data_IF_894255612688
#
_entry.id   IF_894255612688
#
_cell.length_a   1.000
_cell.length_b   1.000
_cell.length_c   1.000
_cell.angle_alpha   90.00
_cell.angle_beta   90.00
_cell.angle_gamma   90.00
#
_symmetry.space_group_name_H-M   'P 1'
#
loop_
_entity.id
_entity.type
_entity.pdbx_description
1 polymer ?
#
# COMPACT_ATOMS: atom_id res chain seq x y z
N UNK A 1 44.77 -50.71 14.29
CA UNK A 1 43.34 -51.29 13.70
C UNK A 1 42.21 -50.46 13.90
N UNK A 2 41.49 -50.26 12.88
CA UNK A 2 40.74 -48.81 12.59
C UNK A 2 39.23 -49.26 14.02
N UNK A 3 39.66 -47.70 14.63
CA UNK A 3 38.38 -47.23 15.00
C UNK A 3 37.19 -46.46 14.10
N UNK A 4 36.05 -47.55 13.86
CA UNK A 4 35.20 -46.91 13.27
C UNK A 4 33.98 -46.03 13.46
N UNK A 5 34.18 -44.90 13.18
CA UNK A 5 32.80 -43.86 13.56
C UNK A 5 31.71 -44.48 13.56
N UNK A 6 30.54 -44.21 13.77
CA UNK A 6 29.10 -44.18 13.03
C UNK A 6 28.61 -42.90 13.49
N UNK A 7 28.31 -41.84 12.97
CA UNK A 7 27.97 -40.60 12.96
C UNK A 7 26.46 -41.48 12.20
N UNK A 8 25.44 -41.33 13.53
CA UNK A 8 24.13 -41.53 13.27
C UNK A 8 23.43 -40.05 13.04
N UNK A 9 22.83 -40.24 11.82
CA UNK A 9 22.51 -38.85 11.42
C UNK A 9 20.82 -38.90 11.59
N UNK A 10 20.77 -38.24 12.74
CA UNK A 10 18.89 -38.04 12.88
C UNK A 10 18.42 -37.22 11.79
N UNK A 11 17.63 -37.58 10.76
CA UNK A 11 17.00 -36.65 9.80
C UNK A 11 15.86 -36.19 11.13
N UNK A 12 15.68 -35.05 11.40
CA UNK A 12 15.04 -33.70 11.97
C UNK A 12 13.59 -33.58 10.99
N UNK A 13 12.75 -34.15 10.77
CA UNK A 13 11.81 -34.40 10.00
C UNK A 13 10.70 -32.93 10.81
N UNK A 14 11.22 -31.73 9.90
CA UNK A 14 10.67 -30.39 10.33
C UNK A 14 9.31 -30.48 9.46
N UNK A 15 8.57 -30.50 10.60
CA UNK A 15 6.67 -30.04 9.86
C UNK A 15 6.82 -28.64 10.14
N UNK A 16 6.76 -28.50 8.64
CA UNK A 16 6.36 -26.77 8.72
C UNK A 16 4.56 -26.86 9.20
N UNK A 17 4.56 -26.18 10.71
CA UNK A 17 2.93 -25.57 10.83
C UNK A 17 2.97 -24.63 10.27
N UNK A 18 1.37 -24.38 9.17
CA UNK A 18 1.32 -23.23 8.53
C UNK A 18 0.61 -22.44 9.60
N UNK A 19 1.73 -21.48 9.86
CA UNK A 19 0.66 -20.03 10.49
C UNK A 19 -0.61 -19.76 10.15
N UNK A 20 -1.79 -20.20 10.45
CA UNK A 20 -2.91 -19.23 9.38
C UNK A 20 -3.02 -17.91 10.32
N UNK A 21 -2.67 -16.62 10.08
CA UNK A 21 -3.85 -15.49 10.47
C UNK A 21 -5.15 -15.64 10.09
N UNK A 22 -5.58 -15.48 11.83
CA UNK A 22 -6.89 -15.85 11.79
C UNK A 22 -8.05 -14.94 11.07
N UNK A 23 -8.80 -14.58 10.37
CA UNK A 23 -9.34 -14.05 9.59
C UNK A 23 -10.43 -12.99 10.38
N UNK A 24 -10.57 -12.04 9.60
CA UNK A 24 -11.62 -10.81 10.35
C UNK A 24 -12.69 -11.34 10.31
N UNK A 25 -13.44 -11.28 12.06
CA UNK A 25 -14.51 -12.15 12.67
C UNK A 25 -15.98 -11.73 12.15
N UNK A 26 -15.80 -10.48 11.10
CA UNK A 26 -16.91 -10.12 10.44
C UNK A 26 -17.19 -10.60 9.31
N UNK A 27 -16.36 -11.71 8.55
CA UNK A 27 -16.13 -12.63 7.51
C UNK A 27 -17.26 -14.01 7.75
N UNK A 28 -18.39 -14.07 6.69
CA UNK A 28 -18.94 -15.76 6.95
C UNK A 28 -18.00 -16.19 6.07
N UNK A 29 -18.15 -17.46 6.71
CA UNK A 29 -17.03 -18.42 5.77
C UNK A 29 -18.78 -19.44 5.33
N UNK A 30 -19.90 -19.25 4.82
CA UNK A 30 -20.95 -19.95 4.21
C UNK A 30 -21.07 -19.97 2.72
N UNK A 31 -20.21 -18.55 2.57
CA UNK A 31 -20.06 -18.97 0.77
C UNK A 31 -21.34 -18.35 0.09
N UNK A 32 -20.58 -17.54 -1.09
CA UNK A 32 -21.71 -16.69 -1.89
C UNK A 32 -22.76 -16.69 -1.77
N UNK A 33 -23.52 -17.78 -1.99
CA UNK A 33 -24.48 -18.44 -2.38
C UNK A 33 -25.88 -17.86 -1.34
N UNK A 34 -25.09 -18.98 0.00
CA UNK A 34 -25.90 -18.62 1.16
C UNK A 34 -25.51 -17.58 1.92
N UNK A 35 -24.79 -17.00 1.54
CA UNK A 35 -24.34 -15.30 2.31
C UNK A 35 -25.51 -14.59 1.30
N UNK A 36 -25.69 -14.59 0.48
CA UNK A 36 -26.51 -13.99 -0.37
C UNK A 36 -28.01 -14.20 -0.04
N UNK A 37 -28.18 -15.54 0.12
CA UNK A 37 -29.32 -15.91 1.04
C UNK A 37 -30.12 -15.31 2.07
N UNK A 38 -28.71 -15.27 2.65
CA UNK A 38 -28.76 -15.32 4.25
C UNK A 38 -29.14 -13.29 4.62
N UNK A 39 -28.40 -12.38 3.23
CA UNK A 39 -28.83 -11.36 3.92
C UNK A 39 -29.83 -11.11 2.88
N UNK A 40 -30.47 -11.72 1.96
CA UNK A 40 -31.87 -11.62 1.22
C UNK A 40 -33.14 -11.66 2.75
N UNK A 41 -32.69 -12.60 3.31
CA UNK A 41 -33.50 -13.43 4.20
C UNK A 41 -34.16 -12.23 5.56
N UNK A 42 -32.41 -11.90 5.87
CA UNK A 42 -32.35 -10.42 7.20
C UNK A 42 -32.67 -9.24 6.35
N UNK A 43 -33.05 -9.35 5.06
CA UNK A 43 -33.02 -7.56 4.73
C UNK A 43 -31.83 -6.87 4.70
N UNK A 44 -31.30 -7.37 4.51
CA UNK A 44 -29.26 -6.59 4.95
C UNK A 44 -28.93 -6.65 3.82
N UNK A 45 -27.80 -5.76 3.48
CA UNK A 45 -26.87 -5.56 2.19
C UNK A 45 -26.16 -6.94 2.28
N UNK A 46 -25.92 -7.09 1.60
CA UNK A 46 -24.75 -8.34 0.95
C UNK A 46 -22.97 -7.60 0.08
N UNK A 47 -22.43 -7.60 1.26
CA UNK A 47 -20.95 -7.27 1.04
C UNK A 47 -19.79 -8.39 0.59
N UNK A 48 -19.86 -8.57 -0.93
CA UNK A 48 -18.47 -9.40 -1.24
C UNK A 48 -17.31 -8.49 -1.00
N UNK A 49 -16.32 -9.13 -0.75
CA UNK A 49 -14.93 -8.97 -0.48
C UNK A 49 -14.11 -10.16 -1.49
N UNK A 50 -13.78 -9.63 -2.64
CA UNK A 50 -12.60 -10.37 -3.56
C UNK A 50 -11.32 -10.17 -3.37
N UNK A 51 -10.93 -11.41 -3.24
CA UNK A 51 -9.53 -11.02 -2.32
C UNK A 51 -8.63 -12.08 -2.70
N UNK A 52 -7.25 -12.19 -2.13
CA UNK A 52 -6.29 -13.49 -2.86
C UNK A 52 -5.14 -13.69 -1.88
N UNK A 53 -4.64 -14.72 -1.85
CA UNK A 53 -3.70 -15.01 -0.29
C UNK A 53 -2.30 -14.54 -0.90
N UNK A 54 -1.85 -14.11 -2.41
CA UNK A 54 -0.99 -13.24 -2.64
C UNK A 54 -0.78 -11.75 -2.54
N UNK A 55 -2.15 -11.35 -2.61
CA UNK A 55 -2.73 -9.69 -2.75
C UNK A 55 -2.29 -9.03 -1.10
N UNK A 56 -0.99 -8.65 -1.67
CA UNK A 56 -0.47 -7.43 -0.58
C UNK A 56 -1.61 -6.70 0.27
N UNK A 57 -1.97 -5.59 -0.72
CA UNK A 57 -3.30 -4.44 -0.61
C UNK A 57 -4.23 -5.25 0.29
N UNK A 58 -4.64 -6.80 -0.29
CA UNK A 58 -5.31 -7.59 0.81
C UNK A 58 -5.13 -7.87 2.13
N UNK A 59 -4.28 -7.93 2.38
CA UNK A 59 -3.68 -8.27 3.61
C UNK A 59 -3.24 -7.22 4.40
N UNK A 60 -3.09 -5.97 4.15
CA UNK A 60 -3.26 -4.94 4.63
C UNK A 60 -4.91 -4.61 4.77
N UNK A 61 -5.77 -4.25 4.17
CA UNK A 61 -6.56 -4.28 4.33
C UNK A 61 -8.14 -5.11 5.20
N UNK A 62 -7.44 -6.30 5.47
CA UNK A 62 -7.76 -7.31 6.39
C UNK A 62 -6.90 -6.56 8.03
N UNK A 63 -5.69 -6.54 8.25
CA UNK A 63 -5.40 -5.58 9.07
C UNK A 63 -5.75 -4.60 9.43
N UNK A 64 -6.24 -3.42 8.75
CA UNK A 64 -6.71 -1.92 8.98
C UNK A 64 -8.18 -1.92 8.95
N UNK A 65 -8.63 -2.23 8.12
CA UNK A 65 -9.89 -1.40 7.63
C UNK A 65 -11.04 -2.87 7.88
N UNK A 66 -10.94 -3.89 7.42
CA UNK A 66 -12.04 -5.07 7.82
C UNK A 66 -11.97 -5.52 9.83
N UNK A 67 -11.20 -4.77 10.36
CA UNK A 67 -10.95 -4.80 12.11
C UNK A 67 -11.30 -3.55 12.90
N UNK A 68 -11.41 -2.30 11.61
CA UNK A 68 -11.63 -0.88 12.24
C UNK A 68 -13.49 -1.26 13.04
N UNK A 69 -13.28 -0.01 14.35
CA UNK A 69 -14.38 -0.50 15.24
C UNK A 69 -15.90 -0.14 14.39
N UNK A 70 -15.70 1.42 13.72
CA UNK A 70 -16.47 1.73 12.93
C UNK A 70 -17.45 1.16 11.75
N UNK A 71 -16.40 0.58 11.16
CA UNK A 71 -16.66 -0.29 10.15
C UNK A 71 -17.45 -1.76 10.85
N UNK A 72 -16.72 -2.32 11.31
CA UNK A 72 -17.53 -3.86 12.13
C UNK A 72 -18.78 -3.15 12.44
N UNK A 73 -18.98 -2.21 13.15
CA UNK A 73 -20.35 -1.81 13.99
C UNK A 73 -21.40 -1.91 12.90
N UNK A 74 -20.85 -0.96 12.01
CA UNK A 74 -22.19 -1.09 10.31
C UNK A 74 -22.28 -1.94 9.77
N UNK A 75 -20.96 -2.86 9.57
CA UNK A 75 -21.49 -4.00 9.18
C UNK A 75 -21.87 -5.29 9.63
N UNK A 76 -22.31 -5.14 11.04
CA UNK A 76 -22.84 -6.40 11.60
C UNK A 76 -24.14 -5.69 11.96
N UNK A 77 -24.37 -4.26 11.85
CA UNK A 77 -25.89 -3.95 11.83
C UNK A 77 -26.70 -4.14 10.09
N UNK A 78 -25.84 -3.55 9.15
CA UNK A 78 -26.34 -3.39 8.02
C UNK A 78 -25.86 -4.34 6.98
N UNK A 79 -24.84 -5.56 7.09
CA UNK A 79 -24.41 -6.77 6.06
C UNK A 79 -24.65 -7.89 6.14
N UNK A 80 -24.10 -8.18 5.62
CA UNK A 80 -23.36 -10.28 5.56
C UNK A 80 -22.29 -10.14 4.53
N UNK A 81 -21.03 -10.21 5.56
CA UNK A 81 -20.08 -10.12 4.35
C UNK A 81 -19.36 -11.35 3.98
N UNK A 82 -19.21 -11.36 2.64
CA UNK A 82 -18.52 -12.65 2.25
C UNK A 82 -17.05 -12.39 1.56
N UNK A 83 -16.08 -12.88 2.40
CA UNK A 83 -15.14 -13.56 1.28
C UNK A 83 -14.62 -13.86 0.12
N UNK A 84 -14.32 -13.83 -0.66
CA UNK A 84 -14.29 -14.67 -1.54
C UNK A 84 -12.73 -14.36 -2.50
N UNK A 85 -12.08 -15.32 -2.32
CA UNK A 85 -10.81 -15.90 -2.98
C UNK A 85 -10.78 -15.92 -4.32
N UNK A 86 -10.12 -15.33 -4.91
CA UNK A 86 -10.25 -14.99 -6.50
C UNK A 86 -9.66 -16.55 -7.67
N UNK A 87 -8.80 -16.63 -6.54
CA UNK A 87 -8.20 -18.52 -7.34
C UNK A 87 -8.60 -19.49 -7.02
N UNK A 88 -9.83 -19.76 -5.82
CA UNK A 88 -10.29 -20.80 -5.23
C UNK A 88 -12.06 -20.77 -6.16
N UNK A 89 -12.39 -18.98 -6.24
CA UNK A 89 -13.74 -19.08 -7.00
C UNK A 89 -13.71 -18.27 -8.20
N UNK A 90 -12.67 -18.69 -9.33
CA UNK A 90 -12.49 -18.02 -10.45
C UNK A 90 -13.69 -18.06 -11.48
N UNK A 91 -14.78 -19.34 -11.49
CA UNK A 91 -15.65 -18.72 -11.60
C UNK A 91 -16.89 -17.35 -11.33
N UNK A 92 -17.15 -17.32 -10.35
CA UNK A 92 -17.68 -16.39 -9.60
C UNK A 92 -17.02 -14.95 -9.98
N UNK A 93 -15.68 -15.03 -9.59
CA UNK A 93 -14.61 -13.70 -9.73
C UNK A 93 -14.86 -13.16 -12.03
N UNK A 94 -15.00 -14.50 -12.60
CA UNK A 94 -15.29 -14.34 -13.76
C UNK A 94 -16.67 -13.19 -13.98
N UNK A 95 -17.67 -14.19 -13.57
CA UNK A 95 -18.90 -13.69 -13.56
C UNK A 95 -19.13 -12.71 -12.92
N UNK A 96 -18.66 -11.75 -12.26
CA UNK A 96 -18.81 -10.48 -11.10
C UNK A 96 -17.37 -9.64 -11.51
N UNK A 97 -17.32 -9.96 -13.10
CA UNK A 97 -16.13 -8.98 -13.75
C UNK A 97 -14.91 -8.80 -12.74
N UNK A 98 -14.20 -9.25 -11.73
CA UNK A 98 -13.08 -8.98 -10.62
C UNK A 98 -11.93 -8.99 -11.98
N UNK A 99 -11.32 -7.86 -11.93
CA UNK A 99 -9.99 -7.69 -12.69
C UNK A 99 -9.11 -6.79 -11.95
N UNK A 100 -9.59 -6.90 -10.47
CA UNK A 100 -8.11 -6.28 -9.63
C UNK A 100 -8.65 -6.10 -8.33
N UNK A 101 -7.71 -6.80 -7.27
CA UNK A 101 -7.50 -6.91 -5.86
C UNK A 101 -7.48 -6.08 -4.85
N UNK A 102 -7.68 -5.43 -3.68
CA UNK A 102 -9.02 -5.63 -3.35
C UNK A 102 -9.83 -5.08 -3.73
N UNK A 103 -11.08 -6.00 -3.91
CA UNK A 103 -12.68 -5.38 -5.06
C UNK A 103 -13.64 -5.63 -3.37
N UNK A 104 -14.44 -4.60 -3.32
CA UNK A 104 -15.50 -4.93 -2.69
C UNK A 104 -17.31 -4.45 -3.06
N UNK A 105 -17.86 -5.38 -3.83
CA UNK A 105 -18.82 -5.49 -4.21
C UNK A 105 -20.20 -4.93 -2.94
N UNK A 106 -20.94 -4.51 -3.56
CA UNK A 106 -22.24 -4.58 -2.55
C UNK A 106 -23.33 -4.35 -3.51
N UNK A 107 -24.28 -5.11 -2.41
CA UNK A 107 -25.54 -5.83 -3.56
C UNK A 107 -26.88 -5.79 -2.35
N UNK A 108 -27.91 -5.33 -2.81
CA UNK A 108 -28.96 -5.31 -2.64
C UNK A 108 -30.15 -6.44 -3.29
N UNK A 109 -29.95 -7.57 -2.72
CA UNK A 109 -31.19 -8.34 -3.70
C UNK A 109 -29.78 -8.66 -4.90
N UNK A 110 -30.09 -9.09 -5.75
CA UNK A 110 -29.03 -9.60 -6.77
C UNK A 110 -28.87 -8.53 -7.76
N UNK A 111 -29.26 -6.71 -7.18
CA UNK A 111 -28.95 -6.23 -7.94
C UNK A 111 -27.52 -5.20 -6.89
N UNK A 112 -26.53 -5.38 -8.21
CA UNK A 112 -25.00 -4.44 -6.95
C UNK A 112 -25.13 -3.21 -7.00
N UNK A 113 -25.25 -2.25 -6.14
CA UNK A 113 -25.34 -1.23 -5.59
C UNK A 113 -24.19 0.14 -5.60
N UNK A 114 -22.99 -0.50 -5.28
CA UNK A 114 -22.04 0.05 -5.25
C UNK A 114 -20.52 -0.79 -5.56
N UNK A 115 -19.51 -0.37 -6.10
CA UNK A 115 -17.91 -1.25 -6.09
C UNK A 115 -16.85 -0.08 -5.67
N UNK A 116 -15.95 -0.59 -5.19
CA UNK A 116 -14.55 0.14 -4.59
C UNK A 116 -13.66 -1.16 -5.39
N UNK A 117 -12.32 -0.64 -5.88
CA UNK A 117 -11.78 -1.41 -6.89
C UNK A 117 -10.68 -0.96 -5.72
N UNK A 118 -9.38 -1.63 -5.37
CA UNK A 118 -7.94 -1.20 -4.57
C UNK A 118 -8.02 -1.19 -3.21
N UNK A 119 -7.22 -1.13 -2.68
CA UNK A 119 -7.55 -0.69 -0.51
C UNK A 119 -7.99 0.56 -1.09
N UNK A 120 -8.94 0.65 0.54
CA UNK A 120 -9.85 1.79 1.04
C UNK A 120 -9.47 1.73 2.56
N UNK A 121 -8.88 3.01 2.76
CA UNK A 121 -8.51 2.87 4.20
C UNK A 121 -10.26 3.13 5.16
N UNK A 122 -9.57 3.01 6.43
CA UNK A 122 -10.95 2.90 7.78
C UNK A 122 -12.28 3.84 7.28
N UNK A 123 -11.76 4.73 7.83
CA UNK A 123 -12.88 5.97 7.68
C UNK A 123 -13.17 6.48 6.18
N UNK A 124 -12.92 6.47 5.06
CA UNK A 124 -13.04 6.31 3.88
C UNK A 124 -14.26 5.24 3.48
N UNK A 125 -13.77 4.06 4.18
CA UNK A 125 -13.97 2.75 3.71
C UNK A 125 -15.97 3.15 4.45
N UNK A 126 -15.84 2.92 5.49
CA UNK A 126 -17.16 3.43 6.71
C UNK A 126 -18.07 4.34 5.81
N UNK A 127 -17.42 5.42 5.55
CA UNK A 127 -18.25 6.91 4.32
C UNK A 127 -18.76 5.66 2.91
N UNK A 128 -18.07 4.89 2.53
CA UNK A 128 -18.51 4.75 0.97
C UNK A 128 -19.75 4.04 1.68
N UNK A 129 -19.77 2.94 2.33
CA UNK A 129 -20.67 1.76 2.84
C UNK A 129 -22.33 2.75 3.18
N UNK A 130 -22.32 4.01 4.38
CA UNK A 130 -22.82 4.77 4.59
C UNK A 130 -23.96 5.53 3.01
N UNK A 131 -23.19 5.62 2.17
CA UNK A 131 -23.37 6.47 1.05
C UNK A 131 -23.68 5.42 0.35
N UNK A 132 -23.05 4.00 -0.29
CA UNK A 132 -23.79 2.58 -0.59
C UNK A 132 -25.01 2.21 -0.50
N UNK A 133 -25.12 2.31 0.66
CA UNK A 133 -26.92 1.98 1.72
C UNK A 133 -27.62 3.23 1.08
N UNK A 134 -27.53 4.58 1.25
CA UNK A 134 -28.25 5.42 0.83
C UNK A 134 -28.70 5.52 -0.69
N UNK A 135 -28.19 4.74 -1.43
CA UNK A 135 -28.29 4.94 -2.51
C UNK A 135 -27.58 6.06 -3.69
N UNK A 136 -26.41 6.66 -2.43
CA UNK A 136 -25.94 8.12 -3.10
C UNK A 136 -24.94 7.35 -4.40
N UNK A 137 -24.37 6.07 -4.24
CA UNK A 137 -23.94 5.46 -5.15
C UNK A 137 -24.58 5.19 -6.26
N UNK A 138 -23.98 5.51 -7.75
CA UNK A 138 -24.01 4.74 -8.76
C UNK A 138 -23.20 3.46 -8.82
N UNK A 139 -24.10 2.28 -9.56
CA UNK A 139 -23.01 0.92 -9.70
C UNK A 139 -22.23 1.36 -10.39
N UNK A 140 -20.99 0.82 -10.63
CA UNK A 140 -19.73 1.38 -11.59
C UNK A 140 -19.99 0.39 -12.97
N UNK A 141 -21.61 -0.49 -13.29
CA UNK A 141 -21.66 -1.43 -14.02
C UNK A 141 -21.98 -0.53 -14.94
N UNK A 142 -22.03 0.77 -15.27
CA UNK A 142 -22.21 1.57 -16.62
C UNK A 142 -21.21 2.56 -16.72
N UNK A 143 -20.05 2.28 -16.08
CA UNK A 143 -18.36 2.65 -16.59
C UNK A 143 -17.58 1.57 -17.20
N UNK A 144 -18.55 0.34 -17.13
CA UNK A 144 -17.81 -0.99 -17.99
C UNK A 144 -18.65 -1.70 -18.72
N UNK A 145 -19.12 -0.24 -19.61
CA UNK A 145 -19.70 -1.15 -20.85
C UNK A 145 -18.72 -1.35 -22.02
N UNK A 146 -18.70 -2.96 -22.32
CA UNK A 146 -18.22 -3.16 -23.38
C UNK A 146 -18.35 -2.72 -24.67
N UNK A 147 -17.31 -1.88 -25.15
CA UNK A 147 -17.48 -1.91 -26.41
C UNK A 147 -17.86 -3.11 -27.03
N UNK A 148 -18.64 -3.25 -28.59
CA UNK A 148 -18.93 -4.39 -28.67
C UNK A 148 -17.68 -5.07 -29.34
N UNK A 149 -17.47 -6.15 -29.46
CA UNK A 149 -16.53 -7.28 -29.87
C UNK A 149 -16.35 -6.86 -31.38
N UNK A 150 -15.05 -6.38 -31.38
CA UNK A 150 -14.28 -6.20 -32.77
C UNK A 150 -13.14 -5.91 -32.24
N UNK A 151 -12.04 -7.13 -32.89
CA UNK A 151 -10.34 -6.64 -32.28
C UNK A 151 -10.21 -5.90 -31.29
N UNK A 152 -10.58 -6.45 -30.18
CA UNK A 152 -10.54 -5.33 -29.09
C UNK A 152 -9.29 -6.01 -28.01
N UNK A 153 -8.26 -5.31 -27.53
CA UNK A 153 -7.10 -5.25 -27.13
C UNK A 153 -7.52 -5.29 -25.31
N UNK A 154 -7.21 -6.92 -24.96
CA UNK A 154 -7.56 -7.03 -23.72
C UNK A 154 -6.23 -6.87 -22.74
N UNK A 155 -6.39 -5.88 -21.77
CA UNK A 155 -5.40 -5.22 -21.19
C UNK A 155 -4.84 -6.45 -19.77
N UNK A 156 -6.00 -7.16 -19.35
CA UNK A 156 -5.87 -8.21 -18.43
C UNK A 156 -4.92 -9.46 -19.28
N UNK A 157 -5.22 -10.43 -20.19
CA UNK A 157 -3.98 -10.81 -20.79
C UNK A 157 -2.44 -9.92 -21.40
N UNK A 158 -3.13 -8.74 -21.44
CA UNK A 158 -1.40 -8.56 -21.82
C UNK A 158 -0.93 -8.12 -21.10
N UNK A 159 -1.07 -8.26 -19.68
CA UNK A 159 -0.61 -7.75 -18.35
C UNK A 159 0.43 -9.06 -17.69
N UNK A 160 -0.67 -10.18 -17.91
CA UNK A 160 -0.58 -11.90 -17.84
C UNK A 160 0.35 -12.04 -18.83
N UNK A 161 0.66 -11.59 -19.99
CA UNK A 161 1.55 -12.12 -20.94
C UNK A 161 3.00 -11.51 -20.86
N UNK A 162 3.21 -10.17 -20.47
CA UNK A 162 4.24 -9.59 -20.11
C UNK A 162 4.99 -10.13 -19.21
N UNK A 163 4.17 -10.56 -17.67
CA UNK A 163 4.52 -11.41 -16.94
C UNK A 163 4.98 -12.89 -16.78
N UNK A 164 4.33 -13.42 -17.92
CA UNK A 164 5.00 -15.16 -18.35
C UNK A 164 5.93 -15.13 -19.01
N UNK A 165 6.02 -13.65 -19.96
CA UNK A 165 7.84 -13.11 -20.34
C UNK A 165 8.77 -13.12 -19.59
N UNK A 166 8.94 -12.49 -18.20
CA UNK A 166 9.53 -12.09 -17.73
C UNK A 166 9.44 -13.36 -16.25
N UNK A 167 8.50 -14.55 -16.09
CA UNK A 167 8.91 -16.10 -15.81
C UNK A 167 9.70 -16.56 -16.81
N UNK A 168 9.38 -16.60 -18.20
CA UNK A 168 9.62 -17.05 -19.58
C UNK A 168 11.45 -16.46 -19.16
N UNK A 169 12.12 -16.11 -18.94
CA UNK A 169 13.52 -15.02 -19.02
C UNK A 169 13.45 -13.97 -20.00
N UNK A 170 12.49 -14.08 -21.28
CA UNK A 170 12.31 -13.48 -22.29
C UNK A 170 12.37 -11.91 -22.04
N UNK A 171 13.82 -11.70 -21.26
CA UNK A 171 13.23 -9.96 -20.92
C UNK A 171 13.16 -8.76 -21.62
N UNK A 172 13.46 -9.01 -22.90
CA UNK A 172 13.21 -8.24 -24.34
C UNK A 172 12.28 -8.25 -24.57
N UNK A 173 11.40 -9.15 -25.08
CA UNK A 173 10.25 -9.49 -24.76
C UNK A 173 8.94 -8.56 -24.33
N UNK A 174 8.87 -9.08 -23.06
CA UNK A 174 8.75 -8.49 -21.56
C UNK A 174 8.69 -6.73 -21.40
N UNK A 175 10.12 -6.18 -21.37
CA UNK A 175 10.23 -4.99 -22.02
C UNK A 175 8.89 -4.40 -22.86
N UNK A 176 9.54 -4.73 -24.14
CA UNK A 176 8.41 -4.37 -25.03
C UNK A 176 6.84 -4.37 -24.66
N UNK A 177 6.17 -5.59 -23.76
CA UNK A 177 5.43 -5.48 -23.36
C UNK A 177 4.90 -4.33 -22.47
N UNK A 178 5.38 -4.19 -21.94
CA UNK A 178 5.38 -3.59 -20.44
C UNK A 178 5.49 -2.00 -20.76
N UNK A 179 6.72 -1.45 -21.68
CA UNK A 179 6.80 0.00 -21.82
C UNK A 179 5.23 -0.44 -22.94
N UNK A 180 4.63 -1.28 -23.80
CA UNK A 180 3.03 -0.91 -24.42
C UNK A 180 2.32 -0.42 -23.24
N UNK A 181 2.30 -1.24 -22.17
CA UNK A 181 1.23 -1.23 -21.34
C UNK A 181 0.85 0.06 -20.81
N UNK A 182 2.54 0.82 -20.48
CA UNK A 182 2.30 1.93 -19.62
C UNK A 182 1.87 2.80 -20.76
N UNK A 183 2.76 2.85 -22.39
CA UNK A 183 1.61 4.10 -23.05
C UNK A 183 0.38 3.95 -23.66
N UNK A 184 -0.34 2.70 -23.30
CA UNK A 184 -1.84 2.37 -23.97
C UNK A 184 -2.49 2.04 -23.03
N UNK A 185 -2.25 1.30 -22.10
CA UNK A 185 -3.25 0.51 -20.93
C UNK A 185 -4.36 1.05 -20.73
N UNK A 186 -4.16 3.02 -20.60
CA UNK A 186 -5.07 3.51 -19.93
C UNK A 186 -6.22 4.32 -21.57
N UNK A 187 -5.71 4.10 -22.51
CA UNK A 187 -6.70 4.21 -23.99
C UNK A 187 -7.64 3.41 -24.06
N UNK A 188 -7.48 2.08 -23.58
CA UNK A 188 -8.20 1.15 -23.15
C UNK A 188 -9.30 0.63 -22.37
N UNK A 189 -8.63 1.21 -21.04
CA UNK A 189 -9.86 0.99 -19.74
C UNK A 189 -8.62 1.37 -19.21
N UNK A 190 -9.57 2.92 -18.53
CA UNK A 190 -9.06 3.66 -17.32
C UNK A 190 -8.75 3.30 -15.98
N UNK A 191 -9.96 1.91 -16.00
CA UNK A 191 -9.27 1.48 -14.71
C UNK A 191 -8.64 0.93 -14.23
N UNK A 192 -7.63 0.70 -15.15
CA UNK A 192 -6.15 0.02 -15.15
C UNK A 192 -5.46 1.30 -14.23
N UNK A 193 -6.17 2.28 -14.19
CA UNK A 193 -4.55 3.56 -13.93
C UNK A 193 -4.32 2.67 -11.95
N UNK A 194 -5.16 2.60 -11.68
CA UNK A 194 -4.53 2.25 -9.95
C UNK A 194 -3.76 0.87 -10.12
N UNK A 195 -3.96 0.05 -10.96
CA UNK A 195 -2.81 -1.22 -11.56
C UNK A 195 -1.60 -0.93 -12.05
N UNK A 196 -1.59 0.50 -12.89
CA UNK A 196 -0.03 0.81 -13.27
C UNK A 196 0.97 1.66 -12.53
N UNK A 197 -0.10 2.22 -11.11
CA UNK A 197 0.93 2.71 -10.20
C UNK A 197 1.42 1.92 -8.96
N UNK A 198 0.70 0.25 -9.31
CA UNK A 198 1.16 -0.36 -8.21
C UNK A 198 1.95 -1.52 -8.79
N UNK A 199 0.46 -2.60 -8.87
CA UNK A 199 1.69 -3.70 -9.27
C UNK A 199 2.05 -4.16 -10.56
N UNK A 200 2.34 -3.16 -11.65
CA UNK A 200 2.91 -3.14 -12.82
C UNK A 200 3.94 -2.53 -12.25
N UNK A 201 4.21 -1.22 -11.64
CA UNK A 201 5.22 -0.80 -10.75
C UNK A 201 6.86 -2.29 -10.04
N UNK A 202 5.79 -2.91 -9.23
CA UNK A 202 6.76 -4.31 -8.64
C UNK A 202 7.34 -4.74 -9.89
N UNK A 203 6.40 -5.00 -10.67
CA UNK A 203 6.55 -6.02 -11.92
C UNK A 203 8.32 -5.63 -12.91
N UNK A 204 7.83 -3.95 -13.07
CA UNK A 204 8.76 -3.56 -14.12
C UNK A 204 9.98 -3.12 -12.57
N UNK A 205 10.02 -3.47 -11.90
CA UNK A 205 11.31 -3.14 -11.09
C UNK A 205 11.78 -4.61 -10.92
N UNK A 206 11.66 -5.68 -10.86
CA UNK A 206 11.71 -6.75 -11.12
C UNK A 206 12.42 -7.05 -12.63
N UNK A 207 11.74 -7.08 -13.53
CA UNK A 207 12.68 -6.84 -14.66
C UNK A 207 13.51 -5.74 -14.46
N UNK A 208 14.02 -4.90 -14.15
CA UNK A 208 14.95 -3.69 -14.72
C UNK A 208 16.04 -3.94 -13.48
N UNK A 209 15.86 -4.65 -12.89
CA UNK A 209 17.24 -5.68 -11.44
C UNK A 209 17.76 -6.31 -12.83
N UNK A 210 16.74 -7.20 -13.30
CA UNK A 210 17.51 -8.22 -14.43
C UNK A 210 17.48 -7.93 -15.70
N UNK A 211 16.95 -6.61 -16.13
CA UNK A 211 17.52 -6.56 -17.58
C UNK A 211 18.01 -5.03 -17.61
N UNK A 212 19.09 -4.36 -18.18
CA UNK A 212 19.82 -3.32 -17.96
C UNK A 212 18.71 -2.30 -19.07
N UNK A 213 18.11 -3.12 -20.26
CA UNK A 213 17.55 -2.48 -21.42
C UNK A 213 15.94 -1.85 -21.35
N UNK A 214 16.02 -2.97 -20.37
CA UNK A 214 14.59 -2.35 -19.97
C UNK A 214 14.38 -0.93 -18.87
N UNK A 215 15.53 -0.77 -18.13
CA UNK A 215 15.91 0.40 -17.31
C UNK A 215 16.15 1.51 -18.33
N UNK A 216 16.68 1.57 -19.41
CA UNK A 216 17.44 2.47 -20.71
C UNK A 216 15.68 2.97 -21.33
N UNK A 217 14.58 2.12 -21.37
CA UNK A 217 13.51 1.70 -22.07
C UNK A 217 12.80 2.70 -21.19
N UNK A 218 12.20 2.29 -19.83
CA UNK A 218 11.68 3.21 -19.02
C UNK A 218 12.04 4.36 -18.77
N UNK A 219 13.21 4.63 -18.37
CA UNK A 219 14.43 6.04 -18.29
C UNK A 219 13.29 7.13 -19.79
N UNK A 220 13.82 6.34 -21.01
CA UNK A 220 13.04 7.07 -21.92
C UNK A 220 11.62 7.52 -22.08
N UNK A 221 10.75 6.61 -21.55
CA UNK A 221 9.17 7.24 -20.94
C UNK A 221 9.63 8.14 -19.90
N UNK A 222 10.12 8.18 -19.01
CA UNK A 222 11.04 9.21 -17.76
C UNK A 222 10.91 10.82 -18.62
N UNK A 223 12.02 10.67 -19.38
CA UNK A 223 12.71 11.78 -20.10
C UNK A 223 11.42 12.39 -20.85
N UNK A 224 10.82 11.36 -21.82
CA UNK A 224 9.65 12.16 -22.12
C UNK A 224 8.28 12.77 -21.23
N UNK A 225 8.13 12.23 -20.36
CA UNK A 225 7.43 13.45 -19.24
C UNK A 225 7.68 13.97 -18.46
N UNK A 226 9.40 13.97 -18.65
CA UNK A 226 10.14 15.32 -17.84
C UNK A 226 10.08 16.02 -18.98
N UNK A 227 9.99 16.32 -19.99
CA UNK A 227 10.07 17.39 -20.98
C UNK A 227 8.58 18.05 -21.42
N UNK A 228 7.98 17.24 -21.15
CA UNK A 228 6.30 18.02 -21.12
C UNK A 228 6.12 18.79 -19.92
N UNK A 229 6.36 18.00 -18.43
CA UNK A 229 6.80 18.78 -17.48
C UNK A 229 7.22 20.35 -17.47
N UNK A 230 9.00 20.71 -17.81
CA UNK A 230 9.51 21.50 -18.65
C UNK A 230 9.06 22.65 -19.54
N UNK A 231 8.04 21.68 -20.33
CA UNK A 231 7.31 22.97 -21.62
C UNK A 231 6.15 23.60 -20.84
N UNK A 232 5.74 23.19 -19.42
CA UNK A 232 4.95 23.74 -18.35
C UNK A 232 3.20 22.88 -18.49
N UNK A 233 3.66 22.12 -19.58
CA UNK A 233 2.37 21.24 -19.15
C UNK A 233 1.92 19.98 -18.10
N UNK A 234 1.97 20.69 -16.84
CA UNK A 234 2.16 20.32 -15.40
C UNK A 234 0.64 19.91 -15.49
N UNK A 235 0.33 18.73 -15.56
CA UNK A 235 -0.94 18.18 -14.99
C UNK A 235 -0.68 17.35 -13.84
N UNK A 236 -1.88 17.16 -13.28
CA UNK A 236 -2.07 15.60 -11.78
C UNK A 236 -1.16 14.34 -12.39
N UNK A 237 -1.97 13.90 -13.15
CA UNK A 237 -1.55 12.05 -14.07
C UNK A 237 0.09 12.56 -14.63
N UNK A 238 0.38 13.40 -15.20
CA UNK A 238 1.75 13.54 -15.94
C UNK A 238 2.81 13.99 -14.49
N UNK A 239 2.30 14.34 -13.24
CA UNK A 239 3.63 14.33 -12.39
C UNK A 239 3.38 13.10 -11.65
N UNK A 240 2.12 12.49 -11.62
CA UNK A 240 2.07 11.72 -10.65
C UNK A 240 2.95 10.12 -11.66
N UNK A 241 2.50 10.61 -12.79
CA UNK A 241 3.77 9.30 -14.00
C UNK A 241 5.03 9.43 -13.62
N UNK A 242 5.32 11.05 -13.25
CA UNK A 242 6.79 10.91 -13.99
C UNK A 242 7.31 10.71 -12.77
N UNK A 243 6.69 11.00 -11.30
CA UNK A 243 7.39 10.36 -10.16
C UNK A 243 7.47 9.29 -9.71
N UNK A 244 6.48 8.43 -10.37
CA UNK A 244 6.20 7.07 -10.22
C UNK A 244 7.41 6.19 -11.36
N UNK A 245 7.54 7.02 -12.40
CA UNK A 245 8.92 6.90 -13.01
C UNK A 245 9.96 6.67 -12.74
N UNK A 246 10.53 7.86 -12.22
CA UNK A 246 11.66 7.85 -11.53
C UNK A 246 11.70 7.11 -9.86
N UNK A 247 11.01 6.37 -9.70
CA UNK A 247 10.99 5.43 -8.73
C UNK A 247 11.04 4.03 -9.17
N UNK A 248 10.56 3.86 -10.23
CA UNK A 248 10.76 2.62 -11.39
C UNK A 248 12.38 2.59 -11.70
N UNK A 249 12.80 3.62 -11.90
CA UNK A 249 14.32 3.61 -12.24
C UNK A 249 14.85 3.78 -11.69
N UNK A 250 14.82 4.38 -10.20
CA UNK A 250 15.42 4.33 -9.41
C UNK A 250 16.03 6.13 -9.52
N UNK A 251 15.48 7.02 -10.10
CA UNK A 251 16.00 8.54 -10.02
C UNK A 251 15.39 9.19 -8.83
N UNK A 252 15.28 9.11 -7.62
CA UNK A 252 14.56 9.32 -6.73
C UNK A 252 15.17 10.70 -6.75
N UNK A 253 16.89 11.26 -6.81
CA UNK A 253 17.31 12.22 -5.99
C UNK A 253 16.70 13.53 -7.76
N UNK A 254 15.86 12.91 -8.67
CA UNK A 254 15.19 13.81 -9.60
C UNK A 254 14.12 14.44 -8.89
N UNK A 255 12.69 13.44 -7.75
CA UNK A 255 11.92 13.47 -7.57
C UNK A 255 12.27 14.73 -6.62
N UNK A 256 13.18 14.15 -6.06
CA UNK A 256 13.67 15.17 -4.86
C UNK A 256 13.88 16.82 -4.89
N UNK A 257 14.84 16.79 -6.14
CA UNK A 257 15.17 18.17 -6.38
C UNK A 257 13.64 18.98 -7.59
N UNK A 258 13.04 17.95 -7.77
CA UNK A 258 11.65 18.62 -8.02
C UNK A 258 11.03 19.30 -7.03
N UNK A 259 10.67 18.52 -5.95
CA UNK A 259 10.18 19.10 -4.88
C UNK A 259 10.36 20.17 -4.16
N UNK A 260 12.11 20.13 -4.05
CA UNK A 260 12.27 21.58 -3.48
C UNK A 260 11.99 22.39 -4.08
N UNK A 261 12.13 22.66 -5.49
CA UNK A 261 11.85 23.78 -6.52
C UNK A 261 10.40 24.05 -6.17
N UNK A 262 9.69 23.22 -5.91
CA UNK A 262 8.19 23.81 -5.60
C UNK A 262 8.00 23.94 -3.95
N UNK A 263 8.57 23.34 -3.19
CA UNK A 263 7.80 23.24 -2.00
C UNK A 263 8.82 24.53 -1.23
N UNK A 264 10.41 24.60 -1.62
CA UNK A 264 11.11 25.66 -1.04
C UNK A 264 11.59 26.97 -1.85
N UNK A 265 11.63 26.55 -3.03
CA UNK A 265 12.26 27.78 -4.07
C UNK A 265 11.02 28.60 -4.33
N UNK A 266 10.00 27.90 -4.79
CA UNK A 266 8.43 28.39 -5.15
C UNK A 266 7.51 28.56 -3.77
N UNK A 267 8.17 28.50 -3.09
CA UNK A 267 7.19 28.57 -2.08
C UNK A 267 5.57 28.21 -1.87
N UNK A 268 5.57 26.60 -2.47
CA UNK A 268 4.35 26.29 -3.18
C UNK A 268 3.72 25.10 -2.56
N UNK A 269 3.36 24.98 -1.12
CA UNK A 269 3.61 23.23 -0.39
C UNK A 269 2.54 22.64 -1.17
N UNK A 270 1.52 23.73 -1.07
CA UNK A 270 0.01 22.98 -1.33
C UNK A 270 -0.18 22.39 -3.39
N UNK A 271 0.57 22.77 -3.74
CA UNK A 271 0.75 22.14 -5.76
C UNK A 271 1.12 20.94 -4.95
N UNK A 272 1.94 20.21 -4.34
CA UNK A 272 2.70 18.83 -4.13
C UNK A 272 1.74 18.11 -2.74
N UNK A 273 1.06 18.64 -2.16
CA UNK A 273 0.45 18.22 -0.96
C UNK A 273 -0.63 16.74 -1.70
N UNK A 274 -0.74 16.76 -2.93
CA UNK A 274 -1.82 15.25 -3.54
C UNK A 274 -1.29 14.38 -3.87
N UNK A 275 0.39 14.29 -3.48
CA UNK A 275 1.94 13.58 -4.10
C UNK A 275 2.26 12.83 -3.18
N UNK A 276 1.75 13.41 -1.81
CA UNK A 276 2.40 13.05 -0.29
C UNK A 276 2.33 11.62 -0.43
N UNK A 277 1.80 11.26 -0.48
CA UNK A 277 1.82 9.78 -0.29
C UNK A 277 2.62 8.60 -1.35
N UNK A 278 3.07 9.11 -2.37
CA UNK A 278 4.20 8.93 -3.46
C UNK A 278 5.79 9.23 -2.59
N UNK A 279 6.02 10.19 -2.14
CA UNK A 279 6.95 10.77 -1.40
C UNK A 279 7.45 10.50 -0.66
N UNK A 280 6.60 10.35 0.66
CA UNK A 280 6.35 10.80 2.22
C UNK A 280 7.75 9.76 2.49
N UNK A 281 7.32 8.62 2.35
CA UNK A 281 8.75 7.66 2.62
C UNK A 281 9.50 7.56 2.65
N UNK A 282 10.11 8.13 0.84
CA UNK A 282 11.25 8.61 -0.03
C UNK A 282 11.95 9.99 0.70
N UNK A 283 11.20 11.14 1.31
CA UNK A 283 12.09 12.33 2.05
C UNK A 283 12.08 12.11 3.53
N UNK A 284 11.65 10.58 4.34
CA UNK A 284 11.87 10.21 5.58
C UNK A 284 13.66 9.19 5.59
N UNK A 285 12.86 8.41 4.45
CA UNK A 285 14.62 7.44 3.97
C UNK A 285 15.66 8.58 3.50
N UNK A 286 15.68 9.98 2.98
CA UNK A 286 16.32 10.62 2.97
C UNK A 286 16.99 11.85 3.42
N UNK A 287 15.90 11.59 4.73
CA UNK A 287 16.26 12.44 6.08
C UNK A 287 15.50 13.93 5.65
N UNK A 288 14.80 14.40 5.13
CA UNK A 288 14.48 15.34 4.09
C UNK A 288 13.64 16.27 5.11
N UNK A 289 14.04 16.87 6.20
CA UNK A 289 13.16 17.38 7.57
C UNK A 289 12.97 18.90 6.87
N UNK A 290 13.63 19.84 5.81
CA UNK A 290 13.39 20.76 5.80
C UNK A 290 12.11 20.75 4.54
N UNK A 291 12.00 19.64 3.60
CA UNK A 291 10.81 19.33 2.95
C UNK A 291 10.13 19.05 3.63
N UNK A 292 10.34 18.18 4.60
CA UNK A 292 8.97 17.21 5.34
C UNK A 292 8.30 18.21 5.80
N UNK A 293 9.07 19.50 6.78
CA UNK A 293 8.40 20.45 7.62
C UNK A 293 7.42 21.44 6.62
N UNK A 294 7.46 21.39 5.68
CA UNK A 294 6.55 22.44 4.69
C UNK A 294 5.21 21.42 4.62
N UNK A 295 5.13 20.29 4.83
CA UNK A 295 3.93 19.15 3.95
C UNK A 295 3.23 18.00 5.05
N UNK A 296 4.01 18.30 6.20
CA UNK A 296 3.73 17.12 7.20
C UNK A 296 3.40 17.74 8.20
N UNK A 297 2.17 17.88 9.28
CA UNK A 297 1.78 17.77 10.41
C UNK A 297 2.65 16.58 11.65
N UNK A 298 4.19 17.31 12.43
CA UNK A 298 4.90 16.46 13.10
C UNK A 298 4.23 15.52 13.86
N UNK A 299 3.37 15.60 14.56
CA UNK A 299 2.67 15.67 16.19
C UNK A 299 1.55 14.58 15.48
N UNK A 300 0.63 14.67 14.55
CA UNK A 300 -0.23 13.92 13.87
C UNK A 300 0.19 12.25 13.36
N UNK A 301 1.59 12.73 12.57
CA UNK A 301 2.43 11.67 11.83
C UNK A 301 2.99 10.66 13.16
N UNK A 302 3.53 11.53 14.51
CA UNK A 302 4.29 10.62 15.37
C UNK A 302 2.95 9.78 16.25
N UNK A 303 1.84 10.30 16.51
CA UNK A 303 0.67 9.60 16.97
C UNK A 303 0.38 8.72 16.10
N UNK A 304 0.33 8.39 15.14
CA UNK A 304 -0.24 7.55 13.47
C UNK A 304 1.14 6.43 13.46
N UNK A 305 2.49 6.73 14.16
CA UNK A 305 3.21 5.76 14.19
C UNK A 305 3.28 4.80 15.08
N UNK A 306 3.03 5.76 16.60
CA UNK A 306 2.38 5.26 17.61
C UNK A 306 1.73 4.10 17.67
N UNK A 307 0.47 4.25 17.32
CA UNK A 307 -0.74 3.72 17.00
C UNK A 307 -0.21 2.24 16.10
N UNK A 308 0.66 2.34 15.16
CA UNK A 308 0.86 1.35 14.17
C UNK A 308 2.10 0.56 15.15
N UNK A 309 2.87 0.79 15.86
CA UNK A 309 3.61 0.42 16.83
C UNK A 309 2.83 -0.58 17.72
N UNK A 310 1.82 -0.03 17.95
CA UNK A 310 1.16 -0.84 19.76
C UNK A 310 0.31 -1.73 18.41
N UNK A 311 -0.16 -1.78 17.80
CA UNK A 311 -1.17 -3.04 16.47
C UNK A 311 0.09 -3.69 16.46
N UNK A 312 1.20 -3.43 15.91
CA UNK A 312 1.96 -4.66 15.75
C UNK A 312 2.67 -4.90 16.50
N UNK A 313 2.80 -4.50 18.09
CA UNK A 313 3.43 -5.52 19.03
C UNK A 313 2.08 -6.28 19.41
N UNK A 314 0.98 -5.78 19.37
CA UNK A 314 -0.60 -6.50 19.97
C UNK A 314 -0.27 -7.59 18.81
N UNK A 315 0.30 -7.83 17.40
CA UNK A 315 -0.34 -8.61 16.74
C UNK A 315 1.21 -9.94 16.76
N UNK A 316 2.36 -9.20 17.03
CA UNK A 316 3.27 -10.58 17.57
C UNK A 316 3.00 -11.33 18.74
N UNK A 317 2.47 -10.25 19.78
CA UNK A 317 2.47 -11.34 20.95
C UNK A 317 1.50 -12.04 20.80
N UNK A 318 0.43 -12.28 20.09
CA UNK A 318 -0.31 -13.02 19.77
C UNK A 318 0.06 -14.18 18.98
N UNK A 319 1.36 -14.22 18.87
CA UNK A 319 1.50 -15.21 17.15
C UNK A 319 2.96 -15.88 17.97
N UNK A 320 3.71 -15.71 19.35
CA UNK A 320 5.14 -15.70 19.66
C UNK A 320 5.24 -17.22 20.65
N UNK A 321 6.28 -17.76 19.59
CA UNK A 321 7.05 -18.77 20.33
C UNK A 321 8.05 -17.79 21.52
N UNK A 322 9.23 -18.59 22.10
CA UNK A 322 10.53 -17.95 22.94
C UNK A 322 11.63 -16.94 22.27
N UNK A 323 11.45 -17.66 20.80
CA UNK A 323 12.77 -17.20 19.98
C UNK A 323 12.76 -16.28 19.26
N UNK A 324 11.43 -15.45 18.69
CA UNK A 324 11.22 -14.27 17.86
C UNK A 324 11.82 -12.91 18.58
N UNK A 325 11.80 -12.66 19.95
CA UNK A 325 11.51 -11.85 20.70
C UNK A 325 12.69 -10.94 20.01
N UNK A 326 13.96 -11.56 19.75
CA UNK A 326 15.22 -10.33 19.11
C UNK A 326 14.82 -9.46 17.61
N UNK A 327 13.42 -10.19 16.85
CA UNK A 327 12.84 -9.54 15.62
C UNK A 327 12.13 -8.76 16.09
N UNK A 328 11.45 -8.34 17.45
CA UNK A 328 10.31 -7.42 17.84
C UNK A 328 11.25 -6.12 18.65
N UNK A 329 12.85 -6.72 18.84
CA UNK A 329 13.18 -5.18 19.18
C UNK A 329 13.92 -4.53 18.04
N UNK A 330 14.28 -5.24 17.25
CA UNK A 330 14.60 -4.11 15.95
C UNK A 330 13.85 -3.76 15.35
N UNK A 331 12.66 -4.24 14.77
CA UNK A 331 11.82 -3.81 14.07
C UNK A 331 11.05 -2.44 15.35
N UNK A 332 10.67 -2.30 16.58
CA UNK A 332 10.54 -1.58 17.20
C UNK A 332 11.36 -0.27 17.37
N UNK A 333 12.92 -0.66 17.48
CA UNK A 333 13.62 0.60 16.84
C UNK A 333 14.05 1.51 15.73
N UNK A 334 13.46 0.32 14.40
CA UNK A 334 13.16 1.25 13.27
C UNK A 334 11.97 2.19 13.33
N UNK A 335 10.94 2.03 14.37
CA UNK A 335 9.65 2.91 14.55
C UNK A 335 10.14 3.72 15.29
N UNK A 336 10.81 3.20 16.20
CA UNK A 336 11.23 4.78 17.35
C UNK A 336 12.30 5.87 16.03
N UNK A 337 13.24 5.19 15.48
CA UNK A 337 13.61 5.77 14.62
C UNK A 337 12.75 7.45 13.86
N UNK A 338 11.76 6.53 13.04
CA UNK A 338 10.41 7.27 12.47
C UNK A 338 10.18 8.26 13.46
N UNK A 339 9.51 8.39 14.76
CA UNK A 339 9.12 8.87 15.53
C UNK A 339 10.05 9.96 16.02
N UNK A 340 11.42 9.87 16.31
CA UNK A 340 12.33 10.77 16.42
C UNK A 340 12.72 11.83 15.27
N UNK A 341 11.83 11.14 13.80
CA UNK A 341 12.68 12.21 12.94
C UNK A 341 11.39 13.52 13.01
N UNK A 342 10.17 12.49 12.89
CA UNK A 342 8.84 13.95 13.60
C UNK A 342 9.36 15.00 14.42
N UNK A 343 9.61 14.31 15.62
CA UNK A 343 10.29 15.57 16.54
C UNK A 343 11.39 16.62 15.64
N UNK A 344 12.63 15.76 15.08
CA UNK A 344 13.22 16.98 14.29
C UNK A 344 12.21 17.39 13.11
N UNK A 345 11.79 16.86 12.45
CA UNK A 345 10.33 17.98 11.80
C UNK A 345 10.10 19.31 12.93
N UNK A 346 9.14 18.63 13.75
CA UNK A 346 9.13 19.72 14.82
C UNK A 346 9.83 20.98 15.04
N UNK A 347 11.32 20.59 14.99
CA UNK A 347 12.19 21.63 15.81
C UNK A 347 12.37 22.07 14.22
N UNK A 348 12.50 22.06 13.15
CA UNK A 348 12.86 22.67 12.01
C UNK A 348 11.21 23.44 11.79
N UNK A 349 10.38 23.27 12.17
CA UNK A 349 9.15 24.39 12.20
C UNK A 349 9.18 25.15 13.45
N UNK A 350 10.56 25.08 14.26
CA UNK A 350 10.45 26.09 15.45
C UNK A 350 9.25 25.98 16.74
N UNK A 351 8.38 24.37 16.46
CA UNK A 351 7.67 24.09 17.05
C UNK A 351 8.03 23.37 18.62
N UNK A 352 8.33 24.04 19.45
CA UNK A 352 9.19 23.53 20.43
C UNK A 352 7.58 23.05 21.20
N UNK A 353 7.16 23.35 21.33
CA UNK A 353 5.66 22.47 22.13
C UNK A 353 5.39 21.23 21.36
N UNK A 354 5.47 21.22 19.83
CA UNK A 354 4.96 20.05 19.00
C UNK A 354 6.56 18.59 18.89
N UNK A 355 7.45 19.33 19.46
CA UNK A 355 8.38 18.73 19.24
C UNK A 355 8.77 18.37 21.09
N UNK A 356 8.03 18.81 22.29
CA UNK A 356 8.52 18.52 23.78
C UNK A 356 7.42 17.10 23.56
N UNK A 357 6.07 17.47 22.84
CA UNK A 357 4.94 16.36 22.92
C UNK A 357 5.73 14.66 22.13
N UNK A 358 5.69 15.22 20.94
CA UNK A 358 6.68 13.92 20.24
C UNK A 358 7.78 12.97 20.71
N UNK A 359 8.41 13.96 21.65
CA UNK A 359 9.86 13.40 22.54
C UNK A 359 8.64 12.88 23.74
N UNK A 360 7.82 13.20 24.04
CA UNK A 360 6.82 12.29 25.56
C UNK A 360 6.76 11.69 24.95
N UNK A 361 6.15 11.38 24.00
CA UNK A 361 5.31 10.50 22.99
C UNK A 361 6.02 8.99 22.93
N UNK A 362 7.49 8.98 22.44
CA UNK A 362 8.39 8.55 22.00
C UNK A 362 8.90 7.59 23.55
N UNK A 363 9.21 8.98 24.61
CA UNK A 363 9.78 8.18 26.00
C UNK A 363 9.12 7.48 26.46
N UNK A 364 7.77 7.75 26.48
CA UNK A 364 6.76 6.60 27.19
C UNK A 364 6.90 5.55 26.75
N UNK A 365 7.00 5.41 25.24
CA UNK A 365 7.15 3.60 25.07
C UNK A 365 8.45 3.01 25.06
N UNK A 366 9.31 4.14 24.82
CA UNK A 366 10.73 3.58 25.77
C UNK A 366 11.61 4.96 25.88
N UNK A 367 12.36 4.81 27.36
CA UNK A 367 13.10 5.59 28.05
C UNK A 367 14.66 5.19 27.84
N UNK A 368 14.99 4.41 27.20
CA UNK A 368 16.16 3.96 27.30
C UNK A 368 17.54 4.86 26.56
N UNK A 369 18.46 4.79 27.44
CA UNK A 369 19.74 5.61 26.89
C UNK A 369 19.89 5.82 24.89
N UNK A 370 19.48 4.50 24.56
CA UNK A 370 19.44 4.57 23.29
C UNK A 370 18.42 5.37 22.63
N UNK A 371 17.27 5.58 23.20
CA UNK A 371 15.71 6.25 22.57
C UNK A 371 16.36 7.80 22.65
N UNK A 372 16.96 7.82 23.85
CA UNK A 372 16.96 9.46 23.90
C UNK A 372 17.94 9.90 23.14
N UNK A 373 19.24 8.77 22.94
CA UNK A 373 20.18 9.41 22.14
C UNK A 373 19.50 9.11 20.53
N UNK A 374 18.71 8.49 20.02
CA UNK A 374 17.75 8.85 19.02
C UNK A 374 17.35 10.28 18.46
N UNK A 375 16.99 10.61 19.45
CA UNK A 375 15.98 12.03 19.67
C UNK A 375 17.49 12.82 19.44
N UNK A 376 18.13 13.40 20.20
CA UNK A 376 19.46 13.91 20.30
C UNK A 376 20.13 14.17 18.67
N UNK A 377 19.96 12.76 18.03
CA UNK A 377 20.70 12.44 16.61
C UNK A 377 19.64 13.24 15.90
N UNK A 378 18.76 12.73 15.61
CA UNK A 378 17.62 13.21 14.73
C UNK A 378 17.83 15.15 14.51
N UNK A 379 18.01 15.36 15.89
CA UNK A 379 17.84 16.93 15.98
C UNK A 379 19.08 17.53 15.11
N UNK A 380 20.19 16.96 15.86
CA UNK A 380 21.70 17.08 15.36
C UNK A 380 22.10 17.13 13.60
N UNK A 381 20.83 15.92 13.44
CA UNK A 381 21.15 15.64 11.43
C UNK A 381 20.23 17.26 10.92
N UNK A 382 19.38 17.04 11.78
CA UNK A 382 18.20 17.95 11.11
C UNK A 382 19.02 19.75 11.33
N UNK A 383 20.39 20.01 11.72
CA UNK A 383 20.79 21.23 12.05
C UNK A 383 20.48 22.05 13.20
N UNK A 384 19.33 21.39 14.07
CA UNK A 384 18.64 21.92 15.33
C UNK A 384 19.38 21.41 16.72
N UNK A 385 19.05 22.16 17.27
CA UNK A 385 19.61 22.14 18.68
C UNK A 385 18.37 20.82 19.51
N UNK A 386 18.34 20.04 19.95
CA UNK A 386 17.49 18.55 20.83
C UNK A 386 17.04 19.65 21.96
N UNK A 387 15.49 19.35 22.15
CA UNK A 387 14.90 20.69 23.58
C UNK A 387 13.99 19.23 23.85
N UNK A 388 14.00 19.25 25.14
CA UNK A 388 12.40 18.64 26.11
C UNK A 388 13.03 16.83 26.63
N UNK A 389 14.62 17.00 26.47
CA UNK A 389 15.20 15.47 26.86
C UNK A 389 16.15 16.19 28.00
N UNK A 390 15.63 14.67 29.31
CA UNK A 390 16.10 15.13 30.70
C UNK A 390 18.01 14.96 30.50
#
# INVERSE_FOLDING_TARGET
MKLTAHVSALVGLILFAAVTSAEPGIFSHKGYEADRAAATEANKLHVVYFTASWCGPCKKMKRTTWVDESVVSWLEEHAVVTPVDVDEQRKLAQQMRIRAMPTVAVFRGDTEIARNVGYIAPAPFHDWLVRAEAGDLKPQAEAFTRPAAGDEVDIEAKLEEAQQLVDAGKLAEATKAYTWLWDHMLEYDEAYYGVRLSFMVSSIQQLIAEHEPARAAFKTIRDREQKELEAGNVTRDRLVDWVTLNTIIGDDDATIAWLERNIIERNDPDSVKFLLNSYQDLLVERRRYDLLSKVVDPVLNAKGQIEFLHMLNMMVANNMDEEDAGDVADTNSFMYEKIALYYAVALVQGDEEAAREIAELLLNEDDSPKTRQMLRDAAVEAGVEPIGLP
#
